data_IF_306516409072
#
_entry.id   IF_306516409072
#
_cell.length_a   1.000
_cell.length_b   1.000
_cell.length_c   1.000
_cell.angle_alpha   90.00
_cell.angle_beta   90.00
_cell.angle_gamma   90.00
#
_symmetry.space_group_name_H-M   'P 1'
#
loop_
_entity.id
_entity.type
_entity.pdbx_description
1 polymer ?
#
# COMPACT_ATOMS: atom_id res chain seq x y z
N UNK A 1 -3.84 -22.80 15.07
CA UNK A 1 -3.47 -22.95 13.85
C UNK A 1 -1.83 -23.06 13.97
N UNK A 2 -1.21 -24.46 13.57
CA UNK A 2 0.28 -24.42 13.76
C UNK A 2 0.49 -23.27 12.73
N UNK A 3 2.08 -22.67 13.13
CA UNK A 3 2.45 -21.36 12.49
C UNK A 3 3.04 -22.11 11.04
N UNK A 4 2.93 -21.91 9.76
CA UNK A 4 2.89 -22.52 8.65
C UNK A 4 4.25 -21.70 8.41
N UNK A 5 5.40 -21.94 7.83
CA UNK A 5 6.99 -20.51 7.72
C UNK A 5 6.37 -19.64 6.71
N UNK A 6 5.53 -20.15 5.37
CA UNK A 6 4.71 -19.32 4.41
C UNK A 6 4.39 -17.53 4.89
N UNK A 7 3.29 -18.22 6.35
CA UNK A 7 2.37 -16.97 6.86
C UNK A 7 3.57 -16.12 7.65
N UNK A 8 4.36 -16.87 8.26
CA UNK A 8 5.18 -15.91 8.97
C UNK A 8 5.95 -15.07 7.82
N UNK A 9 6.67 -15.71 6.42
CA UNK A 9 7.31 -14.71 5.57
C UNK A 9 6.21 -13.64 5.07
N UNK A 10 5.19 -13.95 4.74
CA UNK A 10 4.17 -13.30 3.86
C UNK A 10 4.02 -12.00 4.94
N UNK A 11 3.36 -12.55 6.13
CA UNK A 11 3.27 -11.15 7.26
C UNK A 11 4.54 -10.14 7.17
N UNK A 12 5.48 -10.59 7.59
CA UNK A 12 6.91 -9.71 7.23
C UNK A 12 7.22 -8.80 6.49
N UNK A 13 6.14 -9.20 5.32
CA UNK A 13 6.10 -7.79 4.09
C UNK A 13 5.31 -7.13 3.98
N UNK A 14 4.62 -6.97 5.27
CA UNK A 14 3.53 -6.44 5.42
C UNK A 14 3.78 -5.05 6.96
N UNK A 15 3.55 -3.57 6.42
CA UNK A 15 4.23 -2.52 7.53
C UNK A 15 3.28 -2.56 8.78
N UNK A 16 2.23 -3.59 8.71
CA UNK A 16 1.54 -3.98 10.25
C UNK A 16 2.48 -4.47 11.22
N UNK A 17 3.43 -5.34 10.67
CA UNK A 17 4.08 -6.54 11.14
C UNK A 17 5.26 -6.77 11.34
N UNK A 18 6.17 -5.96 10.60
CA UNK A 18 7.11 -5.70 10.42
C UNK A 18 8.12 -5.40 11.33
N UNK A 19 7.24 -4.84 12.60
CA UNK A 19 8.16 -4.48 13.98
C UNK A 19 8.10 -5.56 14.73
N UNK A 20 7.27 -6.73 14.55
CA UNK A 20 7.00 -7.57 15.57
C UNK A 20 8.13 -8.88 15.07
N UNK A 21 8.68 -9.52 16.24
CA UNK A 21 9.68 -10.33 16.11
C UNK A 21 9.29 -11.81 15.61
N UNK A 22 10.22 -12.61 15.25
CA UNK A 22 9.34 -14.31 14.96
C UNK A 22 9.12 -14.69 16.13
N UNK A 23 9.05 -14.50 17.40
CA UNK A 23 8.14 -15.25 18.38
C UNK A 23 6.69 -15.03 18.78
N UNK A 24 6.70 -13.38 18.46
CA UNK A 24 5.28 -12.29 18.40
C UNK A 24 4.46 -12.66 17.13
N UNK A 25 5.73 -12.96 15.60
CA UNK A 25 4.47 -12.88 14.51
C UNK A 25 3.78 -14.72 14.70
N UNK A 26 4.86 -15.54 15.48
CA UNK A 26 4.10 -17.15 15.52
C UNK A 26 3.07 -17.04 16.71
N UNK A 27 2.89 -16.18 17.42
CA UNK A 27 2.15 -16.06 18.63
C UNK A 27 0.98 -15.46 17.88
N UNK A 28 0.90 -14.31 17.37
CA UNK A 28 -0.12 -13.91 16.27
C UNK A 28 -0.54 -14.70 15.31
N UNK A 29 -0.28 -15.68 14.86
CA UNK A 29 -0.67 -16.82 13.95
C UNK A 29 -1.01 -17.80 14.60
N UNK A 30 -0.78 -18.41 15.61
CA UNK A 30 -1.59 -19.49 16.57
C UNK A 30 -3.06 -19.16 17.34
N UNK A 31 -2.53 -17.28 17.00
CA UNK A 31 -3.77 -17.05 17.94
C UNK A 31 -5.26 -17.00 16.99
N UNK A 32 -4.44 -16.98 15.17
CA UNK A 32 -5.72 -16.61 13.82
C UNK A 32 -6.64 -17.50 13.46
N UNK A 33 -7.64 -17.16 12.78
CA UNK A 33 -8.03 -18.50 11.86
C UNK A 33 -7.94 -18.29 10.52
N UNK A 34 -7.26 -19.32 10.14
CA UNK A 34 -7.32 -19.54 8.80
C UNK A 34 -9.00 -20.02 7.74
N UNK A 35 -9.30 -18.65 6.79
CA UNK A 35 -10.37 -18.86 6.01
C UNK A 35 -10.22 -19.12 5.19
N UNK A 36 -10.88 -20.23 3.85
CA UNK A 36 -10.97 -20.27 2.60
C UNK A 36 -13.05 -19.70 2.44
N UNK A 37 -12.80 -18.85 1.67
CA UNK A 37 -13.98 -18.11 1.57
C UNK A 37 -14.58 -18.08 -0.02
N UNK A 38 -15.36 -18.16 -0.35
CA UNK A 38 -16.22 -18.02 -1.61
C UNK A 38 -16.27 -17.11 -2.24
N UNK A 39 -16.17 -17.15 -3.58
CA UNK A 39 -16.95 -15.64 -4.15
C UNK A 39 -18.53 -15.42 -3.41
N UNK A 40 -18.51 -13.92 -3.31
CA UNK A 40 -20.09 -13.51 -2.73
C UNK A 40 -20.49 -14.05 -0.99
N UNK A 41 -19.31 -14.97 -0.13
CA UNK A 41 -19.11 -15.10 0.99
C UNK A 41 -18.76 -13.38 1.93
N UNK A 42 -19.25 -13.37 2.92
CA UNK A 42 -19.56 -12.29 4.17
C UNK A 42 -18.51 -12.81 5.00
N UNK A 43 -17.45 -12.17 4.96
CA UNK A 43 -16.32 -12.27 6.33
C UNK A 43 -16.92 -11.49 7.77
N UNK A 44 -17.71 -10.08 7.47
CA UNK A 44 -18.41 -9.81 8.79
C UNK A 44 -19.26 -8.70 8.05
N UNK A 45 -20.39 -8.87 9.15
CA UNK A 45 -21.92 -7.67 8.56
C UNK A 45 -21.18 -6.21 9.30
N UNK A 46 -21.48 -5.30 8.98
CA UNK A 46 -21.85 -3.51 9.34
C UNK A 46 -22.62 -4.31 10.72
N UNK A 47 -22.14 -3.71 11.75
CA UNK A 47 -22.74 -3.84 13.18
C UNK A 47 -21.77 -5.34 14.18
N UNK A 48 -21.76 -5.94 13.30
CA UNK A 48 -20.80 -7.19 14.16
C UNK A 48 -20.11 -7.15 14.92
N UNK A 49 -19.41 -7.75 16.31
CA UNK A 49 -18.77 -7.51 17.10
C UNK A 49 -17.35 -7.39 16.49
N UNK A 50 -16.29 -6.69 16.67
CA UNK A 50 -15.00 -6.62 15.77
C UNK A 50 -13.93 -7.17 16.86
N UNK A 51 -13.83 -8.81 16.78
CA UNK A 51 -13.15 -9.24 17.21
C UNK A 51 -11.28 -9.46 16.35
N UNK A 52 -11.26 -9.61 15.22
CA UNK A 52 -10.37 -9.61 14.11
C UNK A 52 -10.36 -8.41 13.22
N UNK A 53 -9.31 -8.73 12.44
CA UNK A 53 -8.91 -7.42 11.87
C UNK A 53 -8.71 -8.82 10.22
N UNK A 54 -8.88 -8.52 9.02
CA UNK A 54 -8.32 -9.45 8.13
C UNK A 54 -7.29 -9.28 7.74
N UNK A 55 -6.18 -10.13 7.05
CA UNK A 55 -5.56 -10.31 6.30
C UNK A 55 -5.86 -11.26 4.52
N UNK A 56 -5.20 -10.39 3.31
CA UNK A 56 -5.83 -11.73 2.45
C UNK A 56 -4.43 -11.98 2.29
N UNK A 57 -4.77 -13.27 2.01
CA UNK A 57 -3.40 -14.10 1.68
C UNK A 57 -3.67 -14.40 0.15
N UNK A 58 -4.65 -14.76 -0.27
CA UNK A 58 -5.22 -14.58 -1.80
C UNK A 58 -6.33 -14.18 -2.20
N UNK A 59 -6.70 -13.74 -3.34
CA UNK A 59 -8.08 -13.44 -3.76
C UNK A 59 -8.45 -12.04 -3.23
N UNK A 60 -9.60 -11.69 -3.16
CA UNK A 60 -10.27 -10.05 -3.33
C UNK A 60 -11.29 -10.46 -2.29
N UNK A 61 -11.66 -8.71 -0.92
CA UNK A 61 -12.10 -8.62 -0.28
C UNK A 61 -13.00 -7.08 -0.67
N UNK A 62 -14.12 -6.64 -0.90
CA UNK A 62 -14.53 -5.79 -0.99
C UNK A 62 -15.71 -4.98 0.58
N UNK A 63 -15.10 -4.08 0.83
CA UNK A 63 -15.69 -3.33 2.39
C UNK A 63 -16.33 -2.21 1.58
N UNK A 64 -17.59 -2.36 2.11
CA UNK A 64 -19.02 -1.57 1.83
C UNK A 64 -19.98 -1.19 2.92
N UNK A 65 -20.38 0.15 2.79
CA UNK A 65 -21.71 0.22 3.36
C UNK A 65 -23.32 0.08 2.32
N UNK A 66 -24.17 -0.33 2.94
CA UNK A 66 -24.89 -0.15 2.02
C UNK A 66 -25.93 1.72 2.75
N UNK A 67 -26.47 2.27 1.47
CA UNK A 67 -26.78 3.60 1.47
C UNK A 67 -28.77 3.40 2.20
N UNK A 68 -29.02 4.55 2.89
CA UNK A 68 -30.45 4.24 2.86
C UNK A 68 -31.24 3.67 1.92
N UNK A 69 -31.18 3.70 0.63
CA UNK A 69 -32.02 3.18 -0.78
C UNK A 69 -31.28 1.55 -0.91
N UNK A 70 -30.58 1.30 -0.03
CA UNK A 70 -30.38 -0.15 0.06
C UNK A 70 -29.16 -0.47 -1.37
N UNK A 71 -28.15 0.77 -1.63
CA UNK A 71 -27.15 0.39 -2.74
C UNK A 71 -25.94 0.42 -2.07
N UNK A 72 -25.11 -0.35 -2.45
CA UNK A 72 -23.82 -0.61 -2.28
C UNK A 72 -22.89 0.72 -2.50
N UNK A 73 -22.24 1.78 -1.01
CA UNK A 73 -21.40 2.64 -1.47
C UNK A 73 -20.04 1.30 -1.24
N UNK A 74 -19.19 1.01 -2.20
CA UNK A 74 -17.79 0.83 -2.05
C UNK A 74 -16.79 1.18 -1.54
N UNK A 75 -15.73 1.51 -0.18
CA UNK A 75 -14.83 2.25 -0.02
C UNK A 75 -13.58 1.99 -0.07
N UNK A 76 -13.67 0.66 -0.58
CA UNK A 76 -12.18 -0.15 -1.08
C UNK A 76 -12.28 -1.65 -1.35
N UNK A 77 -11.43 -1.97 -2.33
CA UNK A 77 -11.52 -3.28 -2.49
C UNK A 77 -9.77 -4.04 -2.19
N UNK A 78 -9.61 -4.73 -1.49
CA UNK A 78 -8.45 -5.12 -1.03
C UNK A 78 -7.99 -6.59 -1.31
N UNK A 79 -7.11 -6.27 -2.11
CA UNK A 79 -6.21 -7.60 -2.93
C UNK A 79 -5.12 -8.33 -1.94
N UNK A 80 -4.72 -9.15 -2.40
CA UNK A 80 -3.53 -10.13 -1.98
C UNK A 80 -2.62 -9.39 -1.32
N UNK A 81 -2.25 -9.72 0.16
CA UNK A 81 -1.35 -9.29 0.90
C UNK A 81 -1.05 -8.06 1.80
N UNK A 82 -2.64 -7.76 1.57
CA UNK A 82 -3.24 -6.57 2.66
C UNK A 82 -4.12 -6.90 3.23
N UNK A 83 -4.26 -5.70 4.76
CA UNK A 83 -4.90 -5.67 5.99
C UNK A 83 -6.18 -5.19 5.47
N UNK A 84 -7.55 -5.38 6.26
CA UNK A 84 -8.70 -4.53 6.43
C UNK A 84 -8.79 -4.96 8.03
N UNK A 85 -9.79 -3.84 7.94
CA UNK A 85 -10.43 -3.39 9.53
C UNK A 85 -9.28 -3.14 10.63
N UNK A 86 -8.50 -3.15 10.56
CA UNK A 86 -7.01 -2.93 11.93
C UNK A 86 -7.29 -1.54 12.18
N UNK A 87 -7.72 -0.53 11.18
CA UNK A 87 -8.22 0.75 12.03
C UNK A 87 -9.23 0.30 13.37
N UNK A 88 -10.01 -0.11 12.68
CA UNK A 88 -11.84 -0.94 14.15
C UNK A 88 -10.83 -1.25 15.65
N UNK A 89 -9.64 -1.92 15.19
CA UNK A 89 -8.94 -2.00 16.20
C UNK A 89 -8.37 -1.27 17.44
N UNK A 90 -7.63 -0.26 16.30
CA UNK A 90 -6.98 0.84 16.79
C UNK A 90 -7.92 2.41 17.75
N UNK A 91 -9.49 2.26 17.08
CA UNK A 91 -10.19 3.12 17.43
C UNK A 91 -11.06 2.65 18.63
N UNK A 92 -11.07 1.17 18.69
CA UNK A 92 -11.38 0.45 20.16
C UNK A 92 -13.23 1.22 19.90
N UNK A 93 -13.73 0.70 18.47
CA UNK A 93 -15.15 0.93 18.31
C UNK A 93 -16.03 -0.46 18.64
N UNK A 94 -15.60 -1.35 18.81
CA UNK A 94 -16.29 -2.75 19.28
C UNK A 94 -16.60 -3.54 18.43
N UNK A 95 -17.75 -2.38 17.49
CA UNK A 95 -18.15 -3.50 16.09
C UNK A 95 -17.82 -2.54 14.58
N UNK A 96 -18.01 -3.46 13.80
CA UNK A 96 -17.24 -3.16 12.52
C UNK A 96 -18.48 -2.06 11.81
N UNK A 97 -17.86 -1.34 11.34
CA UNK A 97 -18.08 0.32 10.80
C UNK A 97 -18.89 -0.20 9.15
N UNK A 98 -18.68 -1.27 8.93
CA UNK A 98 -18.57 -1.64 7.18
C UNK A 98 -18.83 -3.16 7.38
N UNK A 99 -19.74 -3.84 6.15
CA UNK A 99 -19.42 -5.14 5.57
C UNK A 99 -18.25 -5.01 4.44
N UNK A 100 -17.76 -6.57 4.71
CA UNK A 100 -16.53 -6.77 4.21
C UNK A 100 -17.04 -8.38 3.95
N UNK A 101 -16.88 -8.30 2.52
CA UNK A 101 -17.49 -9.75 1.28
C UNK A 101 -16.07 -9.54 0.39
N UNK A 102 -16.15 -10.97 -0.24
CA UNK A 102 -15.04 -11.46 -1.18
C UNK A 102 -15.36 -11.27 -2.26
N UNK A 103 -14.98 -10.81 -3.12
CA UNK A 103 -15.41 -10.98 -4.78
C UNK A 103 -14.99 -11.82 -5.51
N UNK A 104 -14.08 -12.29 -5.05
CA UNK A 104 -13.04 -13.78 -5.59
C UNK A 104 -13.45 -14.56 -4.81
N UNK A 105 -12.77 -16.23 -4.97
CA UNK A 105 -12.41 -16.99 -3.75
C UNK A 105 -11.11 -16.34 -3.25
N UNK A 106 -11.24 -16.45 -1.68
CA UNK A 106 -10.41 -15.92 -1.22
C UNK A 106 -9.91 -16.39 0.08
N UNK A 107 -9.11 -16.46 0.55
CA UNK A 107 -7.78 -17.25 1.76
C UNK A 107 -7.34 -15.92 2.24
N UNK A 108 -8.24 -16.11 3.83
CA UNK A 108 -7.94 -15.21 5.02
C UNK A 108 -6.81 -15.63 6.35
N UNK A 109 -6.36 -14.45 6.69
CA UNK A 109 -5.93 -14.90 8.11
C UNK A 109 -7.11 -14.13 8.94
N UNK A 110 -7.46 -14.26 9.55
CA UNK A 110 -8.39 -13.36 10.77
C UNK A 110 -7.70 -13.36 11.71
N UNK A 111 -6.85 -12.16 11.87
CA UNK A 111 -6.19 -11.98 13.25
C UNK A 111 -6.58 -11.42 14.32
N UNK A 112 -6.16 -11.76 15.00
CA UNK A 112 -7.03 -11.10 16.94
C UNK A 112 -6.38 -10.02 16.96
N UNK A 113 -7.63 -8.84 17.18
CA UNK A 113 -7.17 -7.74 17.73
C UNK A 113 -6.42 -7.66 19.01
N UNK A 114 -6.91 -8.50 20.28
CA UNK A 114 -6.73 -8.38 21.48
C UNK A 114 -5.12 -9.13 21.61
N UNK A 115 -4.82 -10.25 20.66
CA UNK A 115 -3.44 -10.90 20.78
C UNK A 115 -2.48 -9.25 20.30
N UNK A 116 -3.04 -8.99 19.01
CA UNK A 116 -2.04 -7.72 18.47
C UNK A 116 -1.67 -6.76 19.30
N UNK A 117 -3.20 -6.16 19.62
CA UNK A 117 -2.94 -4.92 20.46
C UNK A 117 -1.99 -5.50 21.78
N UNK A 118 -1.90 -6.61 22.46
CA UNK A 118 -1.32 -7.26 23.63
C UNK A 118 0.07 -7.24 23.42
N UNK A 119 0.43 -7.07 22.11
CA UNK A 119 1.85 -7.54 21.72
C UNK A 119 2.09 -6.16 21.43
N UNK A 120 1.83 -4.99 21.05
CA UNK A 120 2.31 -3.51 21.14
C UNK A 120 2.19 -3.34 22.51
N UNK A 121 1.34 -3.41 23.01
CA UNK A 121 1.36 -2.86 25.08
C UNK A 121 2.78 -3.46 25.43
N UNK A 122 2.75 -4.88 25.34
CA UNK A 122 3.97 -5.24 25.82
C UNK A 122 5.28 -4.81 25.96
N UNK A 123 5.42 -4.39 24.06
CA UNK A 123 6.85 -3.91 24.00
C UNK A 123 7.06 -2.34 23.31
N UNK A 124 6.88 -1.37 23.98
CA UNK A 124 7.18 0.06 23.56
C UNK A 124 7.90 0.10 22.06
N UNK A 125 9.39 -0.51 22.10
CA UNK A 125 9.93 -0.42 20.75
C UNK A 125 9.73 -1.26 19.97
N UNK A 126 8.61 -2.21 19.79
CA UNK A 126 7.79 -2.61 18.71
C UNK A 126 6.22 -1.40 17.97
N UNK A 127 5.96 -0.91 18.82
CA UNK A 127 4.90 -0.51 18.82
C UNK A 127 5.51 1.42 19.04
N UNK A 128 6.66 1.74 18.67
CA UNK A 128 7.44 2.72 18.38
C UNK A 128 7.82 2.66 16.27
N UNK A 129 8.32 1.74 16.71
CA UNK A 129 8.57 1.05 15.31
C UNK A 129 7.58 1.18 14.36
N UNK A 130 6.67 0.62 14.57
CA UNK A 130 4.89 0.72 14.04
C UNK A 130 4.78 1.98 13.90
N UNK A 131 4.79 2.80 14.65
CA UNK A 131 4.67 4.37 14.60
C UNK A 131 5.70 4.98 13.21
N UNK A 132 6.58 4.55 13.66
CA UNK A 132 7.73 5.26 12.39
C UNK A 132 6.73 4.32 10.91
N UNK A 133 7.12 3.13 11.07
CA UNK A 133 6.76 2.89 9.37
C UNK A 133 5.26 3.49 9.09
N UNK A 134 4.46 3.78 9.41
CA UNK A 134 3.11 4.51 9.37
C UNK A 134 3.29 5.36 9.17
N UNK A 135 4.15 6.12 9.85
CA UNK A 135 4.64 7.87 9.01
C UNK A 135 5.58 8.36 8.16
N UNK A 136 6.31 7.31 7.54
CA UNK A 136 6.61 6.91 6.44
C UNK A 136 5.95 6.64 5.49
N UNK A 137 4.63 5.62 5.63
CA UNK A 137 4.03 5.08 4.75
C UNK A 137 3.08 6.42 4.41
N UNK A 138 2.83 7.28 5.21
CA UNK A 138 1.37 8.11 5.49
C UNK A 138 2.46 9.79 4.27
N UNK A 139 3.46 9.85 4.65
CA UNK A 139 4.69 10.58 4.10
C UNK A 139 4.50 10.10 2.27
N UNK A 140 4.75 9.02 1.78
CA UNK A 140 4.93 8.20 0.63
C UNK A 140 3.30 8.16 -0.06
N UNK A 141 2.31 8.39 0.54
CA UNK A 141 0.97 8.45 -0.05
C UNK A 141 0.55 10.07 -0.09
N UNK A 142 0.80 10.98 0.82
CA UNK A 142 0.68 12.53 0.61
C UNK A 142 1.46 13.02 -0.99
N UNK A 143 2.78 12.44 -0.65
CA UNK A 143 3.58 12.57 -2.02
C UNK A 143 2.59 12.50 -3.17
N UNK A 144 2.18 10.95 -2.98
CA UNK A 144 1.63 10.59 -4.57
C UNK A 144 0.15 11.22 -4.71
N UNK A 145 -0.60 11.88 -3.58
CA UNK A 145 -1.78 12.82 -3.92
C UNK A 145 -1.21 14.25 -4.10
N UNK A 146 -0.07 14.62 -4.02
CA UNK A 146 0.62 15.91 -4.31
C UNK A 146 0.67 15.66 -5.48
N UNK A 147 1.66 14.88 -6.21
CA UNK A 147 1.79 14.03 -7.58
C UNK A 147 0.47 14.36 -8.53
N UNK A 148 -0.58 13.43 -7.85
CA UNK A 148 -1.69 13.27 -8.75
C UNK A 148 -2.73 14.86 -8.85
N UNK A 149 -2.46 15.55 -7.87
CA UNK A 149 -3.30 16.96 -7.40
C UNK A 149 -2.78 17.67 -8.42
N UNK A 150 -1.03 18.08 -8.92
CA UNK A 150 -0.96 18.87 -9.84
C UNK A 150 -1.70 18.94 -11.42
N UNK A 151 -2.07 20.01 -11.92
CA UNK A 151 -3.11 19.95 -12.90
C UNK A 151 -1.92 20.09 -14.51
N UNK A 152 -0.92 20.14 -14.40
CA UNK A 152 0.42 19.81 -15.67
C UNK A 152 0.79 18.39 -15.78
N UNK A 153 0.71 17.93 -16.81
CA UNK A 153 1.25 16.55 -16.71
C UNK A 153 2.56 16.43 -16.79
N UNK A 154 3.51 17.42 -16.96
CA UNK A 154 4.83 17.48 -17.26
C UNK A 154 5.31 17.69 -15.82
N UNK A 155 4.67 18.32 -14.97
CA UNK A 155 5.15 18.39 -13.45
C UNK A 155 4.88 17.28 -13.11
N UNK A 156 3.95 16.67 -13.06
CA UNK A 156 3.49 15.15 -12.40
C UNK A 156 4.67 14.20 -13.17
N UNK A 157 4.87 14.00 -13.89
CA UNK A 157 6.23 13.65 -14.77
C UNK A 157 7.51 14.05 -14.06
N UNK A 158 7.68 14.82 -13.95
CA UNK A 158 9.54 15.42 -13.29
C UNK A 158 9.24 15.55 -11.72
N UNK A 159 7.94 15.74 -11.20
CA UNK A 159 7.94 14.90 -9.42
C UNK A 159 8.13 13.90 -9.27
N UNK A 160 7.74 12.66 -10.47
CA UNK A 160 7.77 11.18 -10.66
C UNK A 160 9.46 11.51 -9.97
N UNK A 161 9.72 11.54 -11.48
CA UNK A 161 11.43 11.68 -11.84
C UNK A 161 12.34 11.79 -10.63
N UNK A 162 12.07 12.88 -10.05
CA UNK A 162 13.33 13.39 -8.59
C UNK A 162 12.66 12.51 -7.65
N UNK A 163 11.51 11.98 -7.21
CA UNK A 163 11.15 11.11 -6.35
C UNK A 163 12.02 9.80 -6.10
N UNK A 164 11.64 9.21 -7.59
CA UNK A 164 12.40 8.07 -7.84
C UNK A 164 14.07 8.13 -7.68
N UNK A 165 14.70 8.76 -8.21
CA UNK A 165 15.94 9.24 -7.82
C UNK A 165 16.81 9.56 -6.71
N UNK A 166 15.62 10.35 -5.59
CA UNK A 166 16.04 10.41 -4.50
C UNK A 166 16.07 8.96 -3.81
N UNK A 167 15.42 7.97 -3.75
CA UNK A 167 14.93 6.65 -3.30
C UNK A 167 16.03 6.00 -3.87
N UNK A 168 17.06 6.39 -5.26
CA UNK A 168 18.07 5.01 -5.67
C UNK A 168 19.44 5.53 -5.32
N UNK A 169 19.80 6.71 -5.25
CA UNK A 169 20.83 7.38 -4.92
C UNK A 169 21.51 8.51 -4.18
N UNK A 170 21.55 8.45 -2.89
CA UNK A 170 21.69 9.98 -2.18
C UNK A 170 23.25 10.42 -2.58
N UNK A 171 24.19 9.84 -3.01
CA UNK A 171 25.49 9.74 -3.52
C UNK A 171 26.22 9.91 -4.99
N UNK A 172 25.62 9.88 -5.22
CA UNK A 172 25.92 9.59 -6.97
C UNK A 172 25.94 10.79 -7.58
N UNK A 173 26.89 10.74 -8.36
CA UNK A 173 27.37 12.37 -9.16
C UNK A 173 26.20 13.04 -10.12
N UNK A 174 25.55 11.42 -10.69
CA UNK A 174 24.71 11.19 -11.88
C UNK A 174 23.18 10.44 -11.10
N UNK A 175 22.15 11.31 -10.73
CA UNK A 175 21.33 10.64 -10.00
C UNK A 175 20.60 9.74 -11.22
N UNK A 176 20.49 8.43 -11.40
CA UNK A 176 19.66 7.04 -12.22
C UNK A 176 18.68 6.34 -11.40
N UNK A 177 18.07 6.30 -11.70
CA UNK A 177 16.94 4.82 -11.53
C UNK A 177 16.25 4.47 -12.75
N UNK A 178 16.16 2.92 -12.59
CA UNK A 178 15.43 2.21 -13.17
C UNK A 178 14.15 2.34 -12.82
N UNK A 179 12.76 2.79 -13.93
CA UNK A 179 11.48 2.18 -14.07
C UNK A 179 11.14 0.56 -13.01
N UNK A 180 10.61 1.06 -12.28
CA UNK A 180 10.00 -0.30 -11.36
C UNK A 180 9.04 -0.88 -12.19
N UNK A 181 8.48 0.14 -12.85
CA UNK A 181 7.54 -0.30 -13.62
C UNK A 181 7.69 0.07 -15.16
N UNK A 182 6.65 -1.38 -16.22
CA UNK A 182 6.73 -0.86 -17.83
C UNK A 182 6.10 0.86 -17.68
N UNK A 183 6.25 1.93 -18.88
CA UNK A 183 5.94 2.94 -18.87
C UNK A 183 4.65 3.22 -18.63
N UNK A 184 3.30 1.98 -19.43
CA UNK A 184 2.04 2.68 -19.51
C UNK A 184 1.92 2.46 -17.89
N UNK A 185 2.33 1.28 -17.61
CA UNK A 185 1.86 1.68 -15.67
C UNK A 185 2.12 2.53 -14.94
N UNK A 186 3.28 3.59 -15.30
CA UNK A 186 3.48 4.84 -14.90
C UNK A 186 2.81 5.64 -15.15
N UNK A 187 2.23 5.30 -16.48
CA UNK A 187 1.85 6.97 -17.01
C UNK A 187 0.10 6.05 -16.30
N UNK A 188 -0.48 5.11 -16.14
CA UNK A 188 -1.47 5.19 -15.13
C UNK A 188 -1.35 5.46 -14.03
N UNK A 189 -0.46 5.26 -13.31
CA UNK A 189 0.10 6.06 -11.94
C UNK A 189 0.03 7.36 -11.60
N UNK A 190 0.45 7.51 -13.12
CA UNK A 190 0.20 9.16 -12.38
C UNK A 190 -1.13 10.60 -13.39
N UNK A 191 -1.90 9.43 -13.69
CA UNK A 191 -3.39 9.62 -14.22
C UNK A 191 -2.86 10.18 -15.70
N UNK A 192 -2.28 10.03 -16.23
CA UNK A 192 -2.02 10.46 -17.60
C UNK A 192 -1.80 9.45 -18.83
N UNK A 193 -2.25 9.88 -20.28
CA UNK A 193 -2.14 8.84 -21.02
C UNK A 193 -0.68 7.98 -21.38
N UNK A 194 -0.82 7.10 -21.68
CA UNK A 194 0.55 6.71 -22.33
C UNK A 194 1.54 7.33 -22.78
N UNK A 195 0.71 7.41 -24.08
CA UNK A 195 0.90 8.27 -25.35
C UNK A 195 2.27 10.23 -24.72
N UNK A 196 1.35 10.17 -23.21
CA UNK A 196 1.62 11.94 -23.09
C UNK A 196 2.74 11.48 -22.24
N UNK A 197 3.11 10.34 -21.46
CA UNK A 197 4.26 9.92 -20.61
C UNK A 197 5.72 9.83 -21.69
N UNK A 198 4.89 9.49 -22.45
CA UNK A 198 5.98 9.18 -23.72
C UNK A 198 6.67 10.46 -24.63
N UNK A 199 5.66 11.62 -24.83
CA UNK A 199 6.09 12.47 -25.07
C UNK A 199 6.83 13.59 -24.25
N UNK A 200 6.53 13.54 -23.40
CA UNK A 200 6.74 14.67 -22.21
C UNK A 200 8.46 13.93 -21.84
N UNK A 201 8.71 12.65 -21.56
CA UNK A 201 9.99 12.16 -21.16
C UNK A 201 10.97 11.94 -22.42
N UNK A 202 10.20 11.96 -23.65
CA UNK A 202 11.47 12.71 -24.86
C UNK A 202 11.31 13.94 -24.53
N UNK A 203 10.73 15.11 -24.49
CA UNK A 203 10.51 15.94 -24.83
C UNK A 203 11.88 16.60 -23.47
N UNK A 204 12.03 16.03 -22.35
CA UNK A 204 12.77 16.14 -21.37
C UNK A 204 14.26 15.93 -21.59
N UNK A 205 14.63 14.65 -22.33
CA UNK A 205 15.39 14.40 -23.12
C UNK A 205 16.41 15.07 -24.26
N UNK A 206 15.53 15.09 -25.61
CA UNK A 206 15.85 16.19 -26.26
C UNK A 206 16.46 17.24 -25.84
N UNK A 207 15.97 18.00 -25.01
CA UNK A 207 16.20 19.34 -23.72
C UNK A 207 17.56 18.80 -23.31
N UNK A 208 18.31 17.58 -23.33
CA UNK A 208 19.32 16.86 -22.24
C UNK A 208 18.96 17.70 -20.85
N UNK A 209 18.05 17.31 -20.20
CA UNK A 209 17.57 17.63 -18.97
C UNK A 209 17.62 16.01 -17.88
N UNK A 210 17.13 15.17 -18.94
CA UNK A 210 17.21 13.58 -18.41
C UNK A 210 18.06 12.96 -20.12
N UNK A 211 18.74 11.95 -19.55
CA UNK A 211 19.06 10.64 -20.53
C UNK A 211 18.06 9.11 -19.83
N UNK A 212 17.35 8.59 -21.47
CA UNK A 212 16.65 7.67 -21.21
C UNK A 212 17.64 6.57 -21.91
N UNK A 213 17.83 5.25 -21.18
CA UNK A 213 18.19 4.01 -21.68
C UNK A 213 17.39 2.63 -21.70
N UNK A 214 16.40 2.49 -22.34
CA UNK A 214 15.13 1.52 -22.01
C UNK A 214 14.26 2.20 -20.83
N UNK A 215 14.68 1.47 -20.09
CA UNK A 215 14.24 1.67 -17.89
C UNK A 215 14.62 2.22 -17.83
N UNK A 216 16.10 2.75 -18.15
CA UNK A 216 17.18 3.77 -17.24
C UNK A 216 16.70 5.20 -17.46
N UNK A 217 16.49 5.80 -16.04
CA UNK A 217 16.41 7.61 -16.06
C UNK A 217 17.79 7.83 -15.85
N UNK A 218 18.22 8.77 -16.28
CA UNK A 218 19.47 9.35 -15.70
C UNK A 218 19.32 10.92 -15.88
N UNK A 219 19.09 11.86 -14.54
CA UNK A 219 19.23 12.98 -14.48
C UNK A 219 20.07 13.39 -14.97
N UNK A 220 20.50 14.30 -16.14
CA UNK A 220 21.85 15.26 -16.28
C UNK A 220 22.14 16.94 -15.81
N UNK A 221 20.45 17.09 -15.89
CA UNK A 221 20.60 18.98 -14.83
C UNK A 221 19.13 18.76 -14.30
N UNK A 222 19.89 18.28 -12.78
CA UNK A 222 18.69 18.58 -11.81
C UNK A 222 18.03 19.69 -11.42
N UNK A 223 18.92 20.56 -11.54
CA UNK A 223 18.10 22.29 -11.09
C UNK A 223 17.22 22.86 -12.30
N UNK A 224 17.63 22.71 -13.58
CA UNK A 224 16.53 22.65 -14.65
C UNK A 224 15.65 21.52 -14.51
N UNK A 225 15.65 20.47 -14.32
CA UNK A 225 14.55 19.70 -13.80
C UNK A 225 13.47 20.37 -12.80
N UNK A 226 14.22 20.92 -11.61
CA UNK A 226 13.28 21.22 -10.74
C UNK A 226 12.59 22.54 -10.51
N UNK A 227 13.06 23.05 -11.16
CA UNK A 227 12.28 24.48 -12.22
C UNK A 227 12.00 24.57 -13.26
N UNK A 228 11.50 23.55 -14.04
CA UNK A 228 10.83 23.15 -15.18
C UNK A 228 9.54 24.07 -15.28
N UNK A 229 9.15 24.54 -16.17
CA UNK A 229 7.89 25.74 -16.55
C UNK A 229 6.43 24.65 -17.71
#
# INVERSE_FOLDING_TARGET
MEPHPLYQKILREHHLFIALNDAQITQLIEESQLVNLEKGAYVFRQGDPCHHFGFVISGSVKIYRLTPDGQEKVFEVIGDRNTFAEAMMFMGTGAYVATAQTVLPTQLLLLSNATYTRLLRENTETAMALLAALSVRMHQRLNEIEILSLKNATHRVIRYILAQALRSCSKCSTPSFELPMAKRLVAGHLSIQPETFSRIIHHLSDEGIIRIEGRLICILDRDRLENYE
#
